data_IF_998546495300
#
_entry.id   IF_998546495300
#
_cell.length_a   1.000
_cell.length_b   1.000
_cell.length_c   1.000
_cell.angle_alpha   90.00
_cell.angle_beta   90.00
_cell.angle_gamma   90.00
#
_symmetry.space_group_name_H-M   'P 1'
#
loop_
_entity.id
_entity.type
_entity.pdbx_description
1 polymer ?
#
# COMPACT_ATOMS: atom_id res chain seq x y z
N UNK A 1 -28.09 -7.23 5.37
CA UNK A 1 -26.98 -6.31 5.92
C UNK A 1 -26.54 -5.65 7.32
N UNK A 2 -25.87 -6.21 7.88
CA UNK A 2 -26.29 -5.52 9.31
C UNK A 2 -24.84 -3.98 8.89
N UNK A 3 -25.58 -3.05 8.77
CA UNK A 3 -24.82 -1.66 8.68
C UNK A 3 -23.59 -1.68 9.96
N UNK A 4 -22.82 -1.46 10.37
CA UNK A 4 -21.48 -1.76 10.85
C UNK A 4 -21.60 -0.33 11.51
N UNK A 5 -21.29 0.16 12.54
CA UNK A 5 -20.69 1.68 13.00
C UNK A 5 -19.59 1.41 12.74
N UNK A 6 -18.55 2.40 12.14
CA UNK A 6 -17.19 2.63 11.94
C UNK A 6 -16.66 2.69 13.58
N UNK A 7 -15.55 2.25 14.24
CA UNK A 7 -15.02 2.95 15.54
C UNK A 7 -14.51 4.35 15.30
N UNK A 8 -14.83 4.94 16.76
CA UNK A 8 -14.29 6.40 16.91
C UNK A 8 -12.53 6.25 16.60
N UNK A 9 -11.87 6.74 15.78
CA UNK A 9 -10.89 5.97 15.33
C UNK A 9 -9.80 7.20 16.42
N UNK A 10 -8.90 6.70 16.96
CA UNK A 10 -7.89 7.65 17.24
C UNK A 10 -6.58 7.88 17.01
N UNK A 11 -6.64 9.15 16.38
CA UNK A 11 -5.84 9.70 15.19
C UNK A 11 -4.91 11.01 15.72
N UNK A 12 -3.80 10.62 16.66
CA UNK A 12 -3.22 11.70 17.66
C UNK A 12 -2.72 12.63 16.61
N UNK A 13 -2.01 12.49 15.17
CA UNK A 13 -1.62 12.95 13.82
C UNK A 13 -2.37 14.74 13.46
N UNK A 14 -1.83 15.53 13.44
CA UNK A 14 -2.31 16.36 12.61
C UNK A 14 -2.27 16.18 11.04
N UNK A 15 -3.57 16.81 10.60
CA UNK A 15 -3.02 16.77 8.99
C UNK A 15 -2.13 18.33 8.33
N UNK A 16 -1.18 17.26 7.62
CA UNK A 16 -0.22 17.77 7.09
C UNK A 16 -0.90 18.68 5.90
N UNK A 17 -2.05 18.43 5.38
CA UNK A 17 -2.55 19.25 4.51
C UNK A 17 -2.25 18.44 3.12
N UNK A 18 -2.98 18.88 1.86
CA UNK A 18 -3.16 17.84 0.98
C UNK A 18 -2.13 18.64 -0.41
N UNK A 19 -0.96 17.64 -1.41
CA UNK A 19 -0.69 18.72 -1.94
C UNK A 19 -1.30 19.33 -3.35
N UNK A 20 -1.32 20.57 -3.38
CA UNK A 20 -1.69 21.36 -4.49
C UNK A 20 -1.94 20.64 -5.95
N UNK A 21 -1.08 19.92 -6.09
CA UNK A 21 -0.60 19.70 -7.56
C UNK A 21 -1.20 18.52 -7.93
N UNK A 22 -2.68 17.88 -6.85
CA UNK A 22 -3.32 16.68 -7.00
C UNK A 22 -4.22 16.65 -8.50
N UNK A 23 -4.70 18.10 -9.00
CA UNK A 23 -5.36 17.78 -10.31
C UNK A 23 -3.96 17.12 -11.32
N UNK A 24 -3.24 18.37 -11.58
CA UNK A 24 -2.46 17.96 -12.68
C UNK A 24 -1.98 16.51 -12.38
N UNK A 25 -1.51 15.88 -11.52
CA UNK A 25 -1.52 14.56 -10.91
C UNK A 25 -2.18 13.43 -11.40
N UNK A 26 -3.72 13.95 -11.19
CA UNK A 26 -4.26 12.84 -11.59
C UNK A 26 -4.32 12.75 -13.38
N UNK A 27 -4.16 14.01 -14.41
CA UNK A 27 -4.31 13.76 -15.62
C UNK A 27 -3.00 13.57 -16.07
N UNK A 28 -2.07 13.60 -14.75
CA UNK A 28 -0.16 13.25 -15.45
C UNK A 28 -0.45 11.18 -15.58
N UNK A 29 -1.31 10.74 -14.63
CA UNK A 29 -1.59 9.10 -14.29
C UNK A 29 -2.54 8.79 -15.49
N UNK A 30 -3.45 9.35 -16.05
CA UNK A 30 -4.48 8.74 -16.86
C UNK A 30 -3.50 8.66 -18.24
N UNK A 31 -2.76 10.21 -18.40
CA UNK A 31 -2.11 10.27 -19.40
C UNK A 31 -1.04 9.15 -19.56
N UNK A 32 -0.13 8.51 -18.29
CA UNK A 32 0.68 7.50 -18.46
C UNK A 32 0.31 6.21 -19.05
N UNK A 33 -1.16 5.95 -18.03
CA UNK A 33 -1.56 5.07 -18.39
C UNK A 33 -1.73 4.95 -19.73
N UNK A 34 -2.58 5.58 -20.54
CA UNK A 34 -2.59 5.46 -22.06
C UNK A 34 -1.90 5.62 -22.51
N UNK A 35 -0.46 5.65 -22.12
CA UNK A 35 0.59 6.25 -23.20
C UNK A 35 1.73 4.76 -23.39
N UNK A 36 1.66 4.24 -22.04
CA UNK A 36 2.08 2.53 -21.71
C UNK A 36 0.94 1.41 -22.13
N UNK A 37 -0.03 2.07 -22.90
CA UNK A 37 -1.12 0.81 -23.36
C UNK A 37 -2.32 0.27 -22.50
N UNK A 38 -2.02 0.68 -21.34
CA UNK A 38 -3.36 0.20 -20.06
C UNK A 38 -4.21 0.72 -20.37
N UNK A 39 -5.20 -0.39 -21.62
CA UNK A 39 -6.42 -0.16 -22.08
C UNK A 39 -7.14 -0.45 -20.81
N UNK A 40 -7.97 0.39 -19.60
CA UNK A 40 -9.01 -0.33 -18.65
C UNK A 40 -10.24 -0.70 -19.37
N UNK A 41 -10.63 -1.72 -18.89
CA UNK A 41 -12.27 -1.82 -19.14
C UNK A 41 -13.11 -1.10 -18.77
N UNK A 42 -14.40 -0.39 -19.50
CA UNK A 42 -15.13 0.36 -18.99
C UNK A 42 -15.26 0.40 -17.25
N UNK A 43 -15.77 -1.06 -16.54
CA UNK A 43 -15.86 -1.00 -15.13
C UNK A 43 -14.03 -0.94 -14.27
N UNK A 44 -13.12 -1.38 -14.89
CA UNK A 44 -11.75 -1.30 -14.47
C UNK A 44 -11.73 0.91 -14.44
N UNK A 45 -12.26 1.35 -15.49
CA UNK A 45 -12.01 2.46 -15.27
C UNK A 45 -12.89 3.26 -13.99
N UNK A 46 -13.60 2.69 -14.23
CA UNK A 46 -14.83 3.30 -13.01
C UNK A 46 -14.21 3.19 -11.55
N UNK A 47 -13.78 2.19 -11.53
CA UNK A 47 -12.96 1.34 -9.92
C UNK A 47 -12.08 2.46 -9.87
N UNK A 48 -11.21 2.64 -10.80
CA UNK A 48 -10.40 3.61 -10.46
C UNK A 48 -10.48 4.98 -10.37
N UNK A 49 -11.46 5.22 -11.16
CA UNK A 49 -12.17 6.93 -10.68
C UNK A 49 -12.42 6.88 -9.25
N UNK A 50 -13.01 5.85 -8.74
CA UNK A 50 -13.68 5.84 -7.22
C UNK A 50 -12.59 5.44 -6.26
N UNK A 51 -11.24 5.05 -6.59
CA UNK A 51 -10.36 4.72 -5.87
C UNK A 51 -9.37 5.88 -5.93
N UNK A 52 -9.21 6.77 -6.50
CA UNK A 52 -8.34 8.11 -6.35
C UNK A 52 -7.05 8.13 -6.14
N UNK A 53 -6.31 7.33 -6.60
CA UNK A 53 -5.01 7.22 -6.69
C UNK A 53 -4.01 8.68 -6.39
N UNK A 54 -4.49 9.62 -6.82
CA UNK A 54 -3.94 10.96 -6.76
C UNK A 54 -4.22 11.81 -5.52
N UNK A 55 -5.71 11.10 -4.99
CA UNK A 55 -5.79 12.13 -4.05
C UNK A 55 -4.87 11.07 -2.60
N UNK A 56 -4.44 9.79 -2.66
CA UNK A 56 -3.75 9.50 -1.54
C UNK A 56 -2.42 9.63 -1.42
N UNK A 57 -1.59 9.60 -2.72
CA UNK A 57 -0.60 10.29 -2.83
C UNK A 57 -0.52 11.63 -2.72
N UNK A 58 -1.45 12.71 -3.12
CA UNK A 58 -1.23 13.83 -2.41
C UNK A 58 -1.54 14.21 -0.91
N UNK A 59 -2.08 13.15 -0.16
CA UNK A 59 -2.16 13.39 1.22
C UNK A 59 -0.88 12.57 1.99
N UNK A 60 -0.24 11.87 1.49
CA UNK A 60 0.90 11.30 2.12
C UNK A 60 2.19 11.66 1.42
N UNK A 61 2.10 12.71 0.52
CA UNK A 61 3.44 13.22 0.41
C UNK A 61 3.12 15.18 -0.36
N UNK A 62 2.35 15.95 0.82
CA UNK A 62 1.99 16.77 0.36
C UNK A 62 3.27 18.28 0.24
N UNK A 63 4.44 17.52 0.47
CA UNK A 63 5.28 18.73 0.40
C UNK A 63 6.29 18.13 -1.14
N UNK A 64 5.78 16.87 -1.79
CA UNK A 64 6.69 16.36 -2.67
C UNK A 64 6.74 17.59 -4.31
N UNK A 65 7.83 17.96 -4.87
CA UNK A 65 7.50 18.01 -5.96
C UNK A 65 6.74 17.51 -6.98
N UNK A 66 5.97 18.26 -8.30
CA UNK A 66 4.82 17.39 -8.85
C UNK A 66 5.39 16.31 -9.65
N UNK A 67 6.71 16.30 -9.89
CA UNK A 67 7.37 15.39 -10.72
C UNK A 67 7.54 14.05 -10.01
N UNK A 68 7.38 14.02 -8.82
CA UNK A 68 7.89 12.84 -7.63
C UNK A 68 6.10 12.76 -7.39
N UNK A 69 5.29 13.67 -7.40
CA UNK A 69 4.18 13.57 -6.97
C UNK A 69 2.93 12.46 -8.25
N UNK A 70 3.57 13.33 -9.51
CA UNK A 70 3.03 12.60 -10.82
C UNK A 70 3.77 11.22 -11.01
N UNK A 71 4.92 10.86 -10.23
CA UNK A 71 5.79 9.01 -10.42
C UNK A 71 4.61 8.47 -9.36
N UNK A 72 5.12 8.91 -8.30
CA UNK A 72 4.12 8.15 -6.93
C UNK A 72 2.81 7.57 -7.39
N UNK A 73 1.89 8.54 -7.76
CA UNK A 73 0.67 8.71 -7.94
C UNK A 73 0.79 7.85 -9.50
N UNK A 74 1.99 7.31 -10.38
CA UNK A 74 1.34 6.32 -11.69
C UNK A 74 2.04 4.87 -10.79
N UNK A 75 2.68 4.90 -9.96
CA UNK A 75 3.30 3.39 -8.78
C UNK A 75 1.52 3.07 -8.20
N UNK A 76 1.23 4.26 -7.80
CA UNK A 76 0.28 3.51 -6.93
C UNK A 76 -1.01 3.28 -7.92
N UNK A 77 -1.21 3.70 -9.22
CA UNK A 77 -2.10 3.51 -10.24
C UNK A 77 -1.88 1.99 -11.04
N UNK A 78 -0.34 1.84 -11.48
CA UNK A 78 -0.19 0.67 -11.30
C UNK A 78 -0.40 -0.43 -10.48
N UNK A 79 0.39 0.12 -9.49
CA UNK A 79 -0.31 -1.35 -7.97
C UNK A 79 -1.40 -1.76 -7.98
N UNK A 80 -2.66 -0.86 -7.91
CA UNK A 80 -3.84 -0.74 -7.89
C UNK A 80 -4.48 -1.54 -9.06
N UNK A 81 -3.77 -1.87 -10.62
CA UNK A 81 -3.87 -2.71 -11.69
C UNK A 81 -3.52 -3.83 -11.16
N UNK A 82 -2.46 -4.31 -10.37
CA UNK A 82 -1.96 -5.48 -10.31
C UNK A 82 -2.75 -6.38 -8.89
N UNK A 83 -3.45 -4.93 -7.64
CA UNK A 83 -4.53 -5.45 -6.72
C UNK A 83 -5.59 -5.88 -7.13
N UNK A 84 -6.25 -5.32 -8.90
CA UNK A 84 -7.14 -5.51 -9.47
C UNK A 84 -7.02 -6.78 -9.97
N UNK A 85 -5.91 -7.46 -10.45
CA UNK A 85 -5.78 -8.38 -11.45
C UNK A 85 -5.88 -9.72 -10.13
N UNK A 86 -5.09 -9.54 -9.36
CA UNK A 86 -4.75 -10.64 -8.41
C UNK A 86 -5.88 -10.61 -7.21
N UNK A 87 -6.17 -9.75 -7.01
CA UNK A 87 -8.08 -10.19 -6.32
C UNK A 87 -9.27 -10.40 -6.59
N UNK A 88 -9.09 -9.90 -7.93
CA UNK A 88 -10.29 -10.05 -8.60
C UNK A 88 -10.06 -11.24 -9.87
N UNK A 89 -9.24 -11.13 -10.21
CA UNK A 89 -9.09 -11.56 -11.62
C UNK A 89 -8.35 -12.82 -11.44
N UNK A 90 -7.92 -13.33 -12.48
CA UNK A 90 -7.56 -15.38 -13.21
C UNK A 90 -6.06 -15.47 -12.57
N UNK A 91 -5.32 -14.54 -12.23
CA UNK A 91 -4.35 -14.65 -11.69
C UNK A 91 -4.42 -14.83 -10.27
N UNK A 92 -5.65 -14.31 -9.61
CA UNK A 92 -5.65 -14.97 -8.08
C UNK A 92 -6.35 -16.05 -7.67
N UNK A 93 -7.03 -16.31 -9.15
CA UNK A 93 -7.31 -17.71 -8.46
C UNK A 93 -7.03 -19.01 -9.18
N UNK A 94 -6.06 -18.96 -9.84
CA UNK A 94 -4.71 -20.15 -10.03
C UNK A 94 -3.86 -20.01 -9.33
N UNK A 95 -2.84 -20.30 -8.48
CA UNK A 95 -1.76 -20.67 -8.25
C UNK A 95 -0.56 -20.30 -9.23
N UNK A 96 -0.50 -21.28 -9.88
CA UNK A 96 0.29 -21.16 -11.41
C UNK A 96 0.49 -19.67 -12.23
N UNK A 97 -1.17 -19.43 -12.53
CA UNK A 97 -0.96 -18.23 -13.55
C UNK A 97 -0.32 -16.99 -12.13
N UNK A 98 -0.61 -17.15 -10.88
CA UNK A 98 0.01 -15.96 -9.81
C UNK A 98 1.44 -16.23 -9.67
N UNK A 99 1.82 -17.25 -9.86
CA UNK A 99 3.31 -17.47 -9.77
C UNK A 99 3.94 -17.16 -11.05
N UNK A 100 3.35 -17.50 -12.23
CA UNK A 100 3.64 -16.77 -13.73
C UNK A 100 3.94 -15.77 -13.95
N UNK A 101 2.55 -14.76 -13.79
CA UNK A 101 2.45 -13.55 -13.63
C UNK A 101 3.69 -12.66 -12.43
N UNK A 102 3.60 -13.35 -11.20
CA UNK A 102 4.76 -12.35 -10.35
C UNK A 102 5.77 -12.47 -11.18
N UNK A 103 6.41 -13.85 -11.22
CA UNK A 103 7.82 -13.66 -12.19
C UNK A 103 7.98 -12.90 -13.03
N UNK A 104 7.44 -12.30 -13.59
CA UNK A 104 7.40 -11.13 -15.15
C UNK A 104 7.80 -10.65 -14.73
N UNK A 105 6.99 -10.10 -13.64
CA UNK A 105 6.71 -8.89 -12.96
C UNK A 105 8.38 -8.36 -11.99
N UNK A 106 8.77 -9.70 -11.28
CA UNK A 106 9.82 -10.04 -10.86
C UNK A 106 10.98 -9.61 -11.97
N UNK A 107 10.91 -10.36 -13.05
CA UNK A 107 12.06 -10.25 -14.18
C UNK A 107 12.32 -8.53 -14.55
N UNK A 108 11.13 -7.60 -14.99
CA UNK A 108 11.29 -6.56 -15.19
C UNK A 108 11.60 -5.51 -14.01
N UNK A 109 11.44 -6.02 -13.02
CA UNK A 109 12.18 -5.31 -11.90
C UNK A 109 14.03 -5.48 -11.72
N UNK A 110 14.05 -6.57 -12.30
CA UNK A 110 15.69 -7.09 -12.37
C UNK A 110 15.97 -6.64 -13.88
N UNK A 111 15.40 -6.02 -14.77
CA UNK A 111 15.91 -5.32 -16.05
C UNK A 111 15.63 -6.61 -17.15
N UNK A 112 14.69 -7.35 -17.10
CA UNK A 112 14.50 -8.44 -18.08
C UNK A 112 13.45 -7.73 -18.85
N UNK A 113 13.30 -7.87 -20.80
CA UNK A 113 12.31 -7.34 -21.47
C UNK A 113 10.89 -7.62 -20.99
N UNK A 114 10.17 -6.77 -21.40
CA UNK A 114 9.16 -6.43 -21.00
C UNK A 114 8.04 -7.56 -22.04
N UNK A 115 7.02 -8.21 -21.66
CA UNK A 115 5.94 -9.20 -22.58
C UNK A 115 4.77 -8.58 -23.10
N UNK A 116 4.16 -7.80 -21.65
CA UNK A 116 2.62 -7.12 -21.70
C UNK A 116 2.46 -6.00 -21.38
N UNK A 117 1.45 -5.24 -21.33
CA UNK A 117 1.35 -3.89 -21.04
C UNK A 117 1.96 -3.23 -19.41
N UNK A 118 1.63 -4.54 -18.35
CA UNK A 118 1.67 -4.32 -17.47
C UNK A 118 3.33 -4.35 -17.01
N UNK A 119 4.10 -4.77 -17.73
CA UNK A 119 5.58 -4.91 -17.68
C UNK A 119 6.14 -3.76 -18.27
N UNK A 120 5.53 -3.27 -19.49
CA UNK A 120 6.01 -2.30 -19.79
C UNK A 120 5.90 -0.45 -19.45
N UNK A 121 4.56 -0.82 -18.71
CA UNK A 121 4.37 0.11 -17.64
C UNK A 121 5.24 0.33 -16.60
N UNK A 122 5.56 -0.79 -15.79
CA UNK A 122 6.86 -1.23 -14.97
C UNK A 122 8.47 -0.84 -15.41
N UNK A 123 8.93 -1.17 -16.88
CA UNK A 123 9.65 -0.88 -17.09
C UNK A 123 9.80 0.91 -17.06
N UNK A 124 9.17 1.77 -17.07
CA UNK A 124 9.51 2.80 -17.30
C UNK A 124 9.48 3.47 -15.41
N UNK A 125 8.49 2.84 -15.17
CA UNK A 125 8.43 3.14 -13.58
C UNK A 125 9.66 3.01 -12.78
N UNK A 126 10.60 1.83 -13.21
CA UNK A 126 11.78 1.35 -12.83
C UNK A 126 12.72 2.44 -13.27
N UNK A 127 12.67 2.31 -14.08
CA UNK A 127 13.71 3.50 -15.10
C UNK A 127 13.79 4.73 -14.05
N UNK A 128 12.60 5.67 -14.07
CA UNK A 128 12.66 6.97 -13.09
C UNK A 128 12.90 6.64 -11.85
N UNK A 129 12.40 5.76 -11.09
CA UNK A 129 12.64 5.54 -9.50
C UNK A 129 13.97 5.29 -9.36
N UNK A 130 15.02 4.29 -9.68
CA UNK A 130 16.34 4.34 -9.56
C UNK A 130 16.99 5.30 -10.29
N UNK A 131 16.61 6.37 -11.31
CA UNK A 131 17.62 7.05 -11.78
C UNK A 131 18.30 7.59 -10.63
N UNK A 132 19.41 7.91 -10.66
CA UNK A 132 20.87 8.52 -9.73
C UNK A 132 20.67 7.69 -7.84
N UNK A 133 19.60 6.15 -8.05
CA UNK A 133 19.75 5.93 -6.46
C UNK A 133 21.06 4.90 -6.72
N UNK A 134 21.34 4.47 -5.46
CA UNK A 134 22.58 3.87 -5.02
C UNK A 134 21.64 2.27 -5.15
N UNK A 135 22.93 1.15 -5.81
CA UNK A 135 22.43 -0.30 -5.58
C UNK A 135 22.08 -0.55 -3.88
N UNK A 136 22.42 0.09 -2.87
CA UNK A 136 21.35 -0.19 -1.55
C UNK A 136 19.98 0.53 -1.58
N UNK A 137 19.87 1.25 -1.94
CA UNK A 137 18.32 1.89 -2.14
C UNK A 137 17.62 0.73 -3.10
N UNK A 138 18.04 0.92 -3.94
CA UNK A 138 17.58 -0.06 -5.47
C UNK A 138 17.23 -1.30 -4.73
N UNK A 139 17.89 -2.07 -4.23
CA UNK A 139 17.84 -3.57 -3.64
C UNK A 139 16.96 -3.20 -2.23
N UNK A 140 16.48 -2.76 -1.68
CA UNK A 140 15.37 -2.23 -0.41
C UNK A 140 14.29 -2.51 -1.11
N UNK A 141 14.17 -1.14 -2.40
CA UNK A 141 12.91 -1.07 -2.78
C UNK A 141 12.37 -2.09 -3.67
N UNK A 142 13.33 -2.88 -4.37
CA UNK A 142 13.23 -4.34 -4.73
C UNK A 142 12.69 -5.30 -4.23
N UNK A 143 12.69 -5.82 -2.67
CA UNK A 143 12.85 -6.30 -2.24
C UNK A 143 11.60 -6.20 -1.24
N UNK A 144 11.04 -4.63 -1.06
CA UNK A 144 9.68 -4.63 -0.49
C UNK A 144 8.54 -4.60 -1.57
N UNK A 145 8.85 -4.16 -3.07
CA UNK A 145 7.98 -4.50 -4.16
C UNK A 145 7.95 -5.93 -4.22
N UNK A 146 8.88 -6.92 -4.43
CA UNK A 146 8.55 -8.35 -4.38
C UNK A 146 7.95 -8.90 -3.20
N UNK A 147 8.48 -8.53 -1.96
CA UNK A 147 7.69 -9.03 -0.81
C UNK A 147 6.02 -9.08 -1.16
N UNK A 148 5.41 -7.92 -1.22
CA UNK A 148 4.46 -7.79 -1.93
C UNK A 148 3.86 -8.52 -3.00
N UNK A 149 4.58 -8.62 -3.97
CA UNK A 149 4.06 -9.24 -5.08
C UNK A 149 3.88 -10.50 -4.89
N UNK A 150 4.45 -11.15 -4.05
CA UNK A 150 4.48 -12.78 -3.52
C UNK A 150 3.26 -13.07 -2.57
N UNK A 151 2.62 -11.58 -1.67
CA UNK A 151 1.61 -11.98 -1.19
C UNK A 151 0.83 -12.53 -1.96
N UNK A 152 0.16 -11.88 -2.61
CA UNK A 152 -0.61 -12.54 -4.10
C UNK A 152 -0.89 -14.25 -3.97
N UNK A 153 0.66 -14.47 -4.00
CA UNK A 153 0.57 -16.36 -4.29
C UNK A 153 0.44 -16.77 -3.38
N UNK A 154 0.89 -16.65 -2.21
CA UNK A 154 0.71 -16.96 -0.38
C UNK A 154 -0.74 -17.04 -0.02
N UNK A 155 -1.85 -16.15 -0.75
CA UNK A 155 -2.96 -16.03 -0.76
C UNK A 155 -4.21 -17.01 -1.61
N UNK A 156 -3.41 -16.86 -2.76
CA UNK A 156 -4.04 -17.90 -3.74
C UNK A 156 -3.78 -19.29 -3.44
N UNK A 157 -2.44 -19.42 -3.00
CA UNK A 157 -2.36 -21.34 -2.32
C UNK A 157 -3.68 -21.34 -1.27
N UNK A 158 -3.27 -20.75 -0.36
CA UNK A 158 -3.94 -20.57 1.07
C UNK A 158 -5.63 -20.96 0.54
N UNK A 159 -6.26 -19.82 -0.55
CA UNK A 159 -7.89 -20.39 -0.58
C UNK A 159 -7.94 -21.44 -1.51
N UNK A 160 -7.01 -21.38 -2.47
CA UNK A 160 -6.91 -23.54 -3.19
C UNK A 160 -7.20 -24.14 -1.97
N UNK A 161 -6.16 -24.27 -1.19
CA UNK A 161 -6.29 -25.34 0.01
C UNK A 161 -7.42 -25.14 0.92
N UNK A 162 -8.24 -24.13 0.79
CA UNK A 162 -9.18 -23.86 1.79
C UNK A 162 -8.65 -23.71 3.18
N UNK A 163 -7.79 -22.95 3.16
CA UNK A 163 -6.97 -22.52 4.01
C UNK A 163 -7.84 -20.86 4.98
N UNK A 164 -7.66 -20.81 5.97
CA UNK A 164 -7.46 -18.91 6.18
C UNK A 164 -6.98 -19.28 7.33
N UNK A 165 -6.04 -17.63 7.08
CA UNK A 165 -4.59 -17.87 8.25
C UNK A 165 -5.17 -17.21 9.75
N UNK A 166 -4.24 -17.77 10.48
CA UNK A 166 -4.37 -17.26 11.81
C UNK A 166 -4.16 -15.85 12.43
N UNK A 167 -4.73 -15.25 13.25
CA UNK A 167 -4.51 -13.85 13.39
C UNK A 167 -3.20 -13.34 13.23
N UNK A 168 -2.17 -13.94 13.76
CA UNK A 168 -0.94 -13.86 14.37
C UNK A 168 -0.15 -14.45 12.41
N UNK A 169 -0.08 -15.23 11.90
CA UNK A 169 0.04 -15.08 10.35
C UNK A 169 -0.32 -14.36 9.77
N UNK A 170 -1.92 -13.14 9.87
CA UNK A 170 -2.43 -12.55 9.10
C UNK A 170 -1.83 -11.16 9.19
N UNK A 171 -1.28 -10.81 10.65
CA UNK A 171 -0.27 -9.93 10.42
C UNK A 171 0.67 -9.57 10.13
N UNK A 172 1.69 -10.75 10.25
CA UNK A 172 3.05 -10.44 9.35
C UNK A 172 2.60 -10.66 7.56
N UNK A 173 1.62 -11.23 7.28
CA UNK A 173 1.30 -11.20 5.73
C UNK A 173 1.02 -9.75 5.53
N UNK A 174 0.11 -9.21 6.28
CA UNK A 174 -0.46 -8.42 6.07
C UNK A 174 0.41 -6.82 5.80
N UNK A 175 1.95 -6.92 6.66
CA UNK A 175 2.78 -5.74 6.63
C UNK A 175 3.13 -5.95 4.76
N UNK A 176 3.50 -6.94 4.26
CA UNK A 176 3.70 -6.93 2.78
C UNK A 176 2.94 -6.66 1.98
N UNK A 177 1.29 -7.57 2.55
CA UNK A 177 -0.02 -7.07 1.50
C UNK A 177 -0.50 -5.93 1.17
N UNK A 178 -0.41 -5.08 2.22
CA UNK A 178 -0.77 -3.70 1.76
C UNK A 178 -0.13 -2.91 1.47
N UNK A 179 1.29 -3.09 1.02
CA UNK A 179 2.30 -2.42 -0.03
C UNK A 179 2.92 -1.18 0.66
N UNK A 180 2.68 -0.92 1.87
CA UNK A 180 3.05 0.17 2.23
C UNK A 180 4.61 0.42 2.37
N UNK A 181 5.41 -0.60 2.53
CA UNK A 181 6.76 -0.78 2.12
C UNK A 181 7.46 0.65 1.12
N UNK A 182 7.28 0.15 0.03
CA UNK A 182 7.82 0.47 -0.78
C UNK A 182 7.53 2.02 -1.10
N UNK A 183 5.88 2.71 -0.55
CA UNK A 183 5.94 3.97 -0.62
C UNK A 183 6.78 4.56 0.51
N UNK A 184 6.80 3.81 1.88
CA UNK A 184 7.75 4.36 2.99
C UNK A 184 9.24 4.72 2.31
N UNK A 185 9.77 3.61 1.09
CA UNK A 185 11.04 3.90 1.09
C UNK A 185 11.22 5.04 -0.68
N UNK A 186 9.86 5.50 -0.56
CA UNK A 186 10.11 6.66 -2.07
C UNK A 186 9.88 8.24 -1.48
N UNK A 187 9.68 8.19 0.48
CA UNK A 187 9.99 8.99 1.55
C UNK A 187 11.65 9.97 1.12
N UNK A 188 12.43 8.81 0.89
CA UNK A 188 13.93 8.75 0.62
C UNK A 188 13.98 10.00 -0.35
N UNK A 189 13.71 9.54 -1.67
CA UNK A 189 13.62 10.06 -2.57
C UNK A 189 12.97 12.00 -2.18
N UNK A 190 11.92 12.13 -1.61
CA UNK A 190 11.54 13.34 -1.61
C UNK A 190 12.36 14.17 -0.59
N UNK A 191 12.79 13.77 0.35
CA UNK A 191 14.12 13.66 1.59
C UNK A 191 15.77 14.24 0.45
N UNK A 192 15.49 13.39 -0.22
CA UNK A 192 17.10 13.77 -1.15
C UNK A 192 18.20 12.85 -0.78
N UNK A 193 18.00 11.36 -0.56
CA UNK A 193 18.93 11.23 -0.12
C UNK A 193 18.76 9.34 -0.23
N UNK A 194 19.94 8.50 -0.27
CA UNK A 194 19.43 7.31 -0.01
C UNK A 194 20.02 6.84 1.76
N UNK A 195 19.07 6.54 2.16
CA UNK A 195 19.39 6.40 3.81
C UNK A 195 20.62 5.36 4.34
N UNK A 196 21.82 5.46 4.62
CA UNK A 196 22.50 4.59 4.65
C UNK A 196 22.24 2.79 5.67
N UNK A 197 22.63 2.47 5.76
CA UNK A 197 22.26 0.82 6.37
C UNK A 197 22.13 1.03 7.67
N UNK A 198 23.05 1.63 8.22
CA UNK A 198 23.31 1.96 9.83
C UNK A 198 22.40 2.67 9.95
N UNK A 199 21.60 3.40 9.32
CA UNK A 199 20.20 3.95 10.10
C UNK A 199 19.10 3.47 9.65
N UNK A 200 19.00 2.77 8.83
CA UNK A 200 17.78 2.07 8.03
C UNK A 200 17.93 0.82 9.34
N UNK A 201 19.50 0.01 9.86
CA UNK A 201 19.33 -0.72 10.74
C UNK A 201 18.98 -0.30 11.97
N UNK A 202 18.65 0.89 12.79
CA UNK A 202 18.17 1.41 14.02
C UNK A 202 17.12 0.78 14.27
N UNK A 203 16.82 -0.06 15.66
CA UNK A 203 15.87 -1.23 15.73
C UNK A 203 14.43 0.19 16.28
N UNK A 204 14.73 1.15 16.51
CA UNK A 204 13.33 1.94 16.13
C UNK A 204 12.77 2.61 15.15
N UNK A 205 14.05 2.97 13.92
CA UNK A 205 13.30 2.80 12.67
C UNK A 205 12.79 1.86 11.87
N UNK A 206 13.43 0.68 12.48
CA UNK A 206 12.09 -0.79 11.78
C UNK A 206 11.21 -0.90 12.67
N UNK A 207 10.93 -0.62 13.94
CA UNK A 207 9.59 -0.59 14.36
C UNK A 207 8.78 0.68 13.81
N UNK A 208 8.88 1.83 13.85
CA UNK A 208 8.26 3.34 12.99
C UNK A 208 7.55 2.42 12.16
N UNK A 209 8.65 1.87 10.99
CA UNK A 209 8.03 1.39 9.34
C UNK A 209 7.15 0.68 9.39
N UNK A 210 7.40 -0.72 10.95
CA UNK A 210 6.51 -1.57 10.98
C UNK A 210 5.06 -1.08 11.69
N UNK A 211 5.12 0.06 12.52
CA UNK A 211 3.63 0.48 12.78
C UNK A 211 3.07 0.93 11.93
N UNK A 212 3.88 2.20 10.94
CA UNK A 212 3.29 2.74 10.16
C UNK A 212 2.22 1.50 9.24
N UNK A 213 2.96 0.40 8.64
CA UNK A 213 2.13 -0.39 8.25
C UNK A 213 1.09 -1.37 8.43
N UNK A 214 1.50 -1.58 9.70
CA UNK A 214 0.74 -1.78 10.53
C UNK A 214 -0.83 -1.01 10.95
N UNK A 215 -0.89 -0.01 11.09
CA UNK A 215 -1.52 1.45 11.18
C UNK A 215 -2.60 1.31 9.94
N UNK A 216 -1.68 1.34 8.30
CA UNK A 216 -2.26 1.40 7.25
C UNK A 216 -3.57 0.20 6.60
N UNK A 217 -2.67 -0.60 6.99
CA UNK A 217 -3.39 -1.74 6.80
C UNK A 217 -4.18 -2.39 7.97
N UNK A 218 -4.44 -2.19 8.71
CA UNK A 218 -5.49 -2.52 9.78
C UNK A 218 -6.53 -1.37 9.41
N UNK A 219 -6.43 0.10 9.34
CA UNK A 219 -7.30 1.06 8.85
C UNK A 219 -7.95 0.72 7.60
N UNK A 220 -7.26 0.00 6.70
CA UNK A 220 -7.53 -0.33 5.21
C UNK A 220 -9.13 -1.43 5.80
N UNK A 221 -8.69 -2.72 6.67
CA UNK A 221 -9.20 -3.72 6.85
C UNK A 221 -10.76 -3.18 7.46
N UNK A 222 -10.78 -2.06 8.55
CA UNK A 222 -11.42 -1.30 8.84
C UNK A 222 -12.69 -1.35 8.04
N UNK A 223 -12.27 -0.22 7.17
CA UNK A 223 -13.07 0.35 6.45
C UNK A 223 -13.12 -0.06 5.16
N UNK A 224 -12.85 -1.47 4.58
CA UNK A 224 -12.74 -1.69 3.44
C UNK A 224 -13.99 -3.29 3.76
N UNK A 225 -13.74 -3.64 5.15
CA UNK A 225 -14.89 -4.79 5.71
C UNK A 225 -16.10 -4.99 5.04
N UNK A 226 -17.44 -3.75 5.04
CA UNK A 226 -18.02 -4.25 4.24
C UNK A 226 -18.59 -4.60 2.55
N UNK A 227 -17.43 -4.12 2.17
CA UNK A 227 -17.54 -4.00 0.46
C UNK A 227 -16.53 -5.78 0.54
N UNK A 228 -15.63 -5.85 0.95
CA UNK A 228 -14.59 -7.09 0.82
C UNK A 228 -15.82 -8.51 1.77
N UNK A 229 -16.31 -8.48 2.58
CA UNK A 229 -17.58 -9.55 2.99
C UNK A 229 -18.57 -9.77 1.83
N UNK A 230 -18.75 -8.93 1.04
CA UNK A 230 -20.26 -8.85 0.13
C UNK A 230 -19.37 -9.95 -1.12
N UNK A 231 -17.97 -9.79 -0.73
CA UNK A 231 -17.11 -10.64 -1.85
C UNK A 231 -16.04 -12.05 -1.51
N UNK A 232 -16.73 -11.76 -0.26
CA UNK A 232 -16.43 -13.43 0.30
C UNK A 232 -15.06 -13.62 0.66
N UNK A 233 -14.62 -11.69 0.73
CA UNK A 233 -12.82 -12.25 1.30
C UNK A 233 -12.58 -12.13 2.76
N UNK A 234 -11.60 -13.14 2.93
CA UNK A 234 -11.22 -13.87 4.34
C UNK A 234 -10.12 -13.42 4.70
N UNK A 235 -9.40 -12.71 3.61
CA UNK A 235 -8.08 -12.19 4.33
C UNK A 235 -8.16 -10.47 5.00
N UNK A 236 -9.07 -10.62 5.64
CA UNK A 236 -9.27 -8.89 6.55
C UNK A 236 -9.21 -9.53 8.09
N UNK A 237 -8.30 -8.56 8.84
CA UNK A 237 -8.35 -8.36 10.37
C UNK A 237 -9.93 -8.52 11.17
N UNK A 238 -10.67 -7.75 10.58
CA UNK A 238 -12.00 -7.76 11.37
C UNK A 238 -12.83 -9.52 11.23
N UNK A 239 -12.86 -9.59 10.31
CA UNK A 239 -13.06 -11.15 9.64
C UNK A 239 -12.47 -11.84 10.21
N UNK A 240 -11.50 -12.37 11.01
CA UNK A 240 -10.16 -13.29 11.43
C UNK A 240 -10.68 -13.04 13.02
N UNK A 241 -10.60 -11.70 13.46
CA UNK A 241 -11.12 -10.94 14.41
C UNK A 241 -12.27 -11.83 15.50
N UNK A 242 -13.71 -11.71 14.09
CA UNK A 242 -14.78 -12.28 14.84
C UNK A 242 -14.63 -13.53 14.62
N UNK A 243 -13.95 -14.53 13.72
CA UNK A 243 -14.19 -15.78 13.73
C UNK A 243 -13.23 -16.53 15.27
N UNK A 244 -12.08 -15.75 15.33
CA UNK A 244 -11.27 -16.11 16.68
C UNK A 244 -12.14 -16.01 17.96
N UNK A 245 -12.57 -14.61 18.17
CA UNK A 245 -13.43 -14.63 19.57
C UNK A 245 -14.30 -14.78 19.39
N UNK A 246 -15.37 -15.16 18.68
CA UNK A 246 -16.64 -15.84 18.45
C UNK A 246 -17.58 -14.35 18.71
N UNK A 247 -17.26 -13.02 18.27
CA UNK A 247 -17.76 -11.84 18.56
C UNK A 247 -18.73 -11.29 17.75
N UNK A 248 -19.69 -10.69 18.03
CA UNK A 248 -20.73 -10.15 17.07
C UNK A 248 -19.47 -9.10 15.73
N UNK A 249 -20.12 -8.86 14.72
CA UNK A 249 -19.49 -7.99 13.69
C UNK A 249 -18.98 -6.79 14.51
N UNK A 250 -19.99 -6.24 15.38
CA UNK A 250 -19.74 -4.81 15.91
C UNK A 250 -18.66 -4.80 17.07
N UNK A 251 -18.38 -5.97 17.38
CA UNK A 251 -17.23 -6.32 18.56
C UNK A 251 -16.25 -6.40 17.79
N UNK A 252 -16.05 -7.22 16.85
CA UNK A 252 -15.27 -7.46 16.34
C UNK A 252 -14.34 -5.89 15.51
N UNK A 253 -15.01 -5.45 14.67
CA UNK A 253 -14.46 -3.92 14.43
C UNK A 253 -14.37 -2.71 15.25
N UNK A 254 -14.75 -2.71 16.97
CA UNK A 254 -14.36 -1.98 17.88
C UNK A 254 -13.51 -2.76 17.99
N UNK A 255 -13.10 -3.96 18.39
CA UNK A 255 -11.91 -4.52 18.83
C UNK A 255 -10.64 -4.11 18.01
N UNK A 256 -11.17 -4.11 16.62
CA UNK A 256 -10.23 -3.49 15.25
C UNK A 256 -9.77 -2.16 15.66
N UNK A 257 -10.92 -1.09 15.94
CA UNK A 257 -10.61 0.08 16.46
C UNK A 257 -9.80 0.38 17.54
N UNK A 258 -9.52 -0.52 19.02
CA UNK A 258 -8.99 -0.43 19.61
C UNK A 258 -7.20 -1.19 19.43
N UNK A 259 -7.13 -1.21 18.61
CA UNK A 259 -5.73 -2.26 18.50
C UNK A 259 -4.85 -1.19 17.38
N UNK A 260 -6.09 -0.68 16.68
CA UNK A 260 -5.35 0.79 15.49
C UNK A 260 -4.87 2.02 16.54
N UNK A 261 -5.68 2.10 17.34
CA UNK A 261 -5.52 3.19 18.35
C UNK A 261 -3.57 3.02 19.44
N UNK A 262 -3.57 1.64 19.58
CA UNK A 262 -2.77 0.93 20.38
C UNK A 262 -1.30 1.24 19.60
N UNK A 263 -1.58 0.40 17.67
CA UNK A 263 -0.50 1.07 16.59
C UNK A 263 -0.51 2.41 16.62
N UNK A 264 -0.73 3.28 16.62
CA UNK A 264 -0.94 4.85 16.27
C UNK A 264 -0.06 5.07 17.89
N UNK A 265 -0.14 4.94 18.93
CA UNK A 265 0.69 4.50 20.19
C UNK A 265 1.74 4.41 19.85
N UNK A 266 2.30 2.66 19.27
CA UNK A 266 3.38 2.68 18.78
C UNK A 266 4.48 3.13 17.99
N UNK A 267 3.61 3.97 17.37
CA UNK A 267 4.48 4.86 16.04
C UNK A 267 5.02 6.34 16.90
N UNK A 268 4.37 6.66 17.78
CA UNK A 268 4.51 8.11 18.37
C UNK A 268 5.47 7.04 19.85
N UNK A 269 5.64 6.17 20.18
CA UNK A 269 6.64 5.72 20.94
C UNK A 269 8.31 5.57 20.14
N UNK A 270 8.27 4.71 18.71
CA UNK A 270 9.01 4.34 17.76
C UNK A 270 10.01 5.25 17.38
N UNK A 271 9.19 7.01 17.41
CA UNK A 271 9.64 8.15 17.23
C UNK A 271 10.31 8.80 18.07
N UNK A 272 9.85 8.31 19.59
CA UNK A 272 10.57 8.86 20.78
C UNK A 272 12.58 8.36 20.60
N UNK A 273 12.02 7.09 20.64
CA UNK A 273 12.92 5.48 20.71
C UNK A 273 14.22 5.93 19.54
N UNK A 274 13.79 6.57 18.57
CA UNK A 274 14.66 6.62 17.63
C UNK A 274 15.37 8.18 17.57
N UNK A 275 15.37 9.00 18.48
CA UNK A 275 16.11 10.23 19.00
C UNK A 275 17.10 9.50 19.55
N UNK A 276 17.00 8.93 20.50
CA UNK A 276 17.81 8.11 21.35
C UNK A 276 18.59 7.34 20.88
N UNK A 277 18.28 6.53 19.91
CA UNK A 277 19.15 5.60 19.05
C UNK A 277 20.14 6.38 17.62
N UNK A 278 19.59 7.44 17.55
CA UNK A 278 20.21 8.14 16.65
C UNK A 278 21.24 8.95 17.37
N UNK A 279 21.70 9.42 18.57
CA UNK A 279 21.93 10.20 19.30
C UNK A 279 23.49 8.87 19.69
N UNK A 280 22.86 7.72 20.17
CA UNK A 280 23.65 6.51 20.82
C UNK A 280 24.42 5.72 19.46
N UNK A 281 24.24 6.55 18.40
CA UNK A 281 24.46 5.95 16.98
C UNK A 281 25.53 6.55 16.85
N UNK A 282 25.72 7.60 17.22
CA UNK A 282 26.44 9.13 16.82
C UNK A 282 26.18 9.41 15.41
N UNK A 283 25.16 9.19 14.53
CA UNK A 283 24.01 10.03 13.28
C UNK A 283 24.33 11.59 13.79
N UNK A 284 24.46 12.23 12.54
CA UNK A 284 24.96 13.71 12.60
C UNK A 284 25.14 13.92 11.14
N UNK A 285 24.36 14.93 10.96
CA UNK A 285 24.53 15.99 10.00
C UNK A 285 23.41 16.05 8.90
N UNK A 286 23.83 15.83 7.63
CA UNK A 286 22.82 15.57 6.67
C UNK A 286 21.77 14.32 6.93
N UNK A 287 22.42 13.67 7.48
CA UNK A 287 21.88 12.10 7.98
C UNK A 287 20.86 11.93 8.45
N UNK A 288 21.41 12.77 9.82
CA UNK A 288 20.31 13.08 10.81
C UNK A 288 19.14 14.20 10.35
N UNK A 289 19.58 15.01 9.71
CA UNK A 289 18.64 15.67 9.62
C UNK A 289 17.47 14.87 8.32
N UNK A 290 18.02 13.98 7.26
CA UNK A 290 17.04 13.49 6.10
C UNK A 290 16.11 12.34 6.55
N UNK A 291 16.58 11.31 8.17
CA UNK A 291 15.71 10.58 9.02
C UNK A 291 15.31 11.29 9.96
N UNK A 292 15.11 12.38 10.61
CA UNK A 292 13.86 13.23 10.76
C UNK A 292 12.81 13.73 10.34
N UNK A 293 13.08 14.08 9.16
CA UNK A 293 12.43 14.31 7.55
C UNK A 293 11.49 13.37 7.67
N UNK A 294 12.39 11.97 7.08
CA UNK A 294 11.59 10.64 7.01
C UNK A 294 10.46 10.27 7.74
N UNK A 295 11.04 10.69 9.05
CA UNK A 295 10.07 10.05 10.31
C UNK A 295 8.87 11.42 10.51
N UNK A 296 9.06 12.39 10.16
CA UNK A 296 8.12 13.63 10.06
C UNK A 296 7.23 13.35 9.27
N UNK A 297 7.45 12.73 8.16
CA UNK A 297 6.70 12.48 6.82
C UNK A 297 6.04 11.56 7.05
N UNK A 298 6.54 10.70 7.94
CA UNK A 298 5.71 8.97 8.23
C UNK A 298 4.36 9.33 8.79
N UNK A 299 4.45 10.24 9.67
CA UNK A 299 3.15 11.19 10.63
C UNK A 299 2.45 11.64 9.80
N UNK A 300 2.81 12.43 8.68
CA UNK A 300 1.89 13.15 8.13
C UNK A 300 1.38 11.84 6.74
N UNK A 301 2.09 10.57 6.81
CA UNK A 301 1.14 9.39 5.72
C UNK A 301 0.48 8.83 6.48
N UNK A 302 0.16 8.52 7.90
CA UNK A 302 -0.61 7.62 8.69
C UNK A 302 -2.15 8.65 8.86
N UNK A 303 -1.79 9.79 8.70
CA UNK A 303 -3.09 10.83 8.90
C UNK A 303 -3.35 10.93 7.62
N UNK A 304 -2.73 11.23 6.27
CA UNK A 304 -3.00 11.47 5.12
C UNK A 304 -3.81 10.15 4.66
N UNK A 305 -3.42 8.83 5.10
CA UNK A 305 -4.21 7.85 4.75
C UNK A 305 -5.45 7.42 5.44
N UNK A 306 -5.64 7.66 6.48
CA UNK A 306 -6.67 7.78 7.54
C UNK A 306 -7.86 9.18 6.51
N UNK A 307 -7.34 10.27 6.45
CA UNK A 307 -7.98 11.29 5.78
C UNK A 307 -8.98 10.45 4.19
N UNK A 308 -7.83 10.10 3.68
CA UNK A 308 -8.05 9.40 2.39
C UNK A 308 -9.62 8.31 2.05
N UNK A 309 -9.36 7.64 3.75
CA UNK A 309 -10.54 6.22 3.76
C UNK A 309 -11.48 6.91 3.90
N UNK A 310 -11.75 8.49 4.55
CA UNK A 310 -12.78 9.06 5.04
C UNK A 310 -13.48 9.71 3.44
N UNK A 311 -12.43 9.95 2.72
CA UNK A 311 -12.97 10.51 1.43
C UNK A 311 -13.32 9.70 0.23
N UNK A 312 -12.42 8.67 -0.08
CA UNK A 312 -12.48 8.50 -1.31
C UNK A 312 -13.82 7.13 -1.50
N UNK A 313 -14.59 7.60 -2.63
CA UNK A 313 -15.81 6.55 -2.94
C UNK A 313 -15.49 5.04 -2.68
N UNK A 314 -14.20 4.37 -2.60
CA UNK A 314 -13.79 3.32 -2.93
C UNK A 314 -14.28 2.72 -1.69
N UNK A 315 -14.52 3.57 -0.49
CA UNK A 315 -14.39 3.13 0.72
C UNK A 315 -16.08 3.86 1.46
N UNK A 316 -16.36 4.79 1.17
CA UNK A 316 -17.41 5.46 1.45
C UNK A 316 -19.08 5.28 1.01
N UNK A 317 -18.79 4.60 -0.38
CA UNK A 317 -20.14 3.95 -1.48
C UNK A 317 -20.08 2.38 -1.33
N UNK A 318 -20.18 2.11 -0.25
CA UNK A 318 -19.77 0.23 -0.38
C UNK A 318 -20.79 -0.19 -0.78
N UNK A 319 -22.12 0.81 -0.79
CA UNK A 319 -23.11 0.02 -1.83
C UNK A 319 -22.95 -0.28 -3.28
N UNK A 320 -22.50 0.71 -4.02
CA UNK A 320 -21.87 1.03 -5.28
C UNK A 320 -20.69 -0.55 -5.43
N UNK A 321 -20.58 -1.36 -4.46
CA UNK A 321 -19.49 -3.04 -5.24
C UNK A 321 -20.18 -3.35 -6.21
N UNK A 322 -19.00 -2.91 -7.41
CA UNK A 322 -19.80 -3.62 -8.64
C UNK A 322 -18.96 -5.23 -8.42
N UNK A 323 -19.76 -6.71 -8.87
CA UNK A 323 -19.22 -7.46 -8.74
C UNK A 323 -19.17 -7.92 -9.90
N UNK A 324 -18.16 -8.17 -10.65
CA UNK A 324 -17.32 -8.65 -12.18
C UNK A 324 -17.63 -9.71 -12.22
N UNK A 325 -18.78 -10.57 -13.06
CA UNK A 325 -19.19 -11.70 -13.27
C UNK A 325 -18.78 -12.42 -14.41
N UNK A 326 -18.30 -11.11 -15.67
CA UNK A 326 -18.06 -11.44 -16.36
C UNK A 326 -16.86 -11.25 -17.83
N UNK A 327 -16.73 -9.76 -17.50
CA UNK A 327 -15.35 -9.03 -18.10
C UNK A 327 -14.30 -8.38 -18.10
N UNK A 328 -14.26 -7.86 -16.35
CA UNK A 328 -13.02 -6.58 -15.91
C UNK A 328 -12.16 -6.69 -15.98
N UNK A 329 -11.12 -7.56 -16.58
CA UNK A 329 -9.98 -8.36 -16.30
C UNK A 329 -8.76 -7.27 -16.95
N UNK A 330 -7.85 -7.44 -16.14
CA UNK A 330 -6.77 -6.59 -17.30
C UNK A 330 -6.37 -7.94 -18.00
N UNK A 331 -6.34 -7.69 -19.26
CA UNK A 331 -6.04 -8.63 -20.42
C UNK A 331 -4.44 -8.77 -20.70
N UNK A 332 -3.86 -7.76 -19.99
CA UNK A 332 -2.37 -7.49 -19.94
C UNK A 332 -1.69 -8.73 -19.27
N UNK A 333 -2.31 -9.37 -18.11
CA UNK A 333 -2.20 -10.63 -17.42
C UNK A 333 -2.20 -12.03 -18.03
N UNK A 334 -3.28 -12.54 -18.88
CA UNK A 334 -3.27 -13.43 -19.49
C UNK A 334 -2.59 -13.26 -21.13
N UNK A 335 -1.24 -14.18 -20.25
CA UNK A 335 -0.31 -14.78 -21.81
C UNK A 335 -0.05 -16.21 -21.27
#
# INVERSE_FOLDING_TARGET
>A
MSQIALPEFHMPFQSAGCNPGIEETGKAAWEWAESNGLALSPMARKKMIRTRPELWISLIFPTASQQHLDLFCQWLFWAFLVDDEFDDGPAGRDPRMCEAAIDRLVAVLDGEQPRGAMEHALVDLRARTYHDRSSRWIRQFRRDTVSWLWTYYAEAVERAAGQVPTRNEFVKHRRDSVAMQPFLDLHEITAGIDLPESARSLPAYIALRNAVTDHSGLCNDICSFEKEALLGYEHNAVRLIQRDSGFTLQEAVDEAGGQLAQIAERVQRAEKELIDEIEAAGIHGPTRASLERCVQDYRGLVRGDFDYHARAERYTRPDLVEIDERESLSRYFAA
#
